data_IF_594678917510
#
_entry.id   IF_594678917510
#
_cell.length_a   1.000
_cell.length_b   1.000
_cell.length_c   1.000
_cell.angle_alpha   90.00
_cell.angle_beta   90.00
_cell.angle_gamma   90.00
#
_symmetry.space_group_name_H-M   'P 1'
#
loop_
_entity.id
_entity.type
_entity.pdbx_description
1 polymer ?
#
# COMPACT_ATOMS: atom_id res chain seq x y z
N UNK A 1 8.67 -25.42 13.80
CA UNK A 1 8.37 -27.05 13.55
C UNK A 1 9.13 -27.59 12.58
N UNK A 2 9.50 -28.54 13.48
CA UNK A 2 10.54 -29.52 12.52
C UNK A 2 10.16 -30.09 11.38
N UNK A 3 10.31 -29.73 10.26
CA UNK A 3 9.63 -30.42 9.18
C UNK A 3 8.47 -29.19 8.15
N UNK A 4 8.38 -27.95 9.22
CA UNK A 4 7.00 -27.18 8.04
C UNK A 4 8.12 -27.24 7.02
N UNK A 5 7.28 -27.28 5.78
CA UNK A 5 7.70 -27.55 3.97
C UNK A 5 7.66 -25.48 4.26
N UNK A 6 9.04 -24.91 3.72
CA UNK A 6 9.63 -23.71 3.06
C UNK A 6 8.04 -23.88 1.69
N UNK A 7 7.28 -23.07 1.75
CA UNK A 7 7.15 -22.67 0.45
C UNK A 7 7.96 -22.32 -0.86
N UNK A 8 8.44 -23.42 -1.35
CA UNK A 8 9.90 -23.51 -2.59
C UNK A 8 9.14 -22.56 -3.74
N UNK A 9 7.48 -22.05 -3.53
CA UNK A 9 7.56 -20.89 -4.77
C UNK A 9 6.14 -20.64 -3.68
N UNK A 10 6.01 -18.82 -3.84
CA UNK A 10 4.83 -17.96 -3.29
C UNK A 10 3.83 -18.25 -3.93
N UNK A 11 2.79 -18.75 -3.22
CA UNK A 11 1.12 -18.73 -3.36
C UNK A 11 1.15 -18.14 -4.51
N UNK A 12 0.38 -18.68 -5.94
CA UNK A 12 -0.40 -17.63 -6.56
C UNK A 12 -1.29 -16.95 -6.50
N UNK A 13 -1.07 -15.65 -6.38
CA UNK A 13 -1.65 -14.65 -6.18
C UNK A 13 -1.62 -13.54 -4.84
N UNK A 14 -0.38 -14.08 -3.90
CA UNK A 14 0.25 -13.28 -3.11
C UNK A 14 0.90 -12.00 -3.93
N UNK A 15 0.51 -10.81 -3.29
CA UNK A 15 0.76 -9.94 -3.72
C UNK A 15 2.03 -9.68 -2.64
N UNK A 16 3.48 -10.06 -3.17
CA UNK A 16 4.96 -9.76 -2.16
C UNK A 16 5.00 -7.96 -2.47
N UNK A 17 5.96 -7.80 -1.07
CA UNK A 17 6.37 -6.61 -0.91
C UNK A 17 6.79 -5.89 -2.00
N UNK A 18 7.67 -6.59 -2.65
CA UNK A 18 8.37 -5.93 -4.01
C UNK A 18 6.88 -5.40 -5.39
N UNK A 19 6.70 -6.83 -5.39
CA UNK A 19 5.15 -6.49 -6.06
C UNK A 19 4.61 -5.32 -5.93
N UNK A 20 4.12 -5.43 -4.64
CA UNK A 20 3.43 -4.03 -4.27
C UNK A 20 3.64 -2.88 -4.14
N UNK A 21 5.57 -2.81 -3.92
CA UNK A 21 5.95 -1.98 -3.85
C UNK A 21 6.28 -1.09 -5.61
N UNK A 22 6.20 -1.88 -6.69
CA UNK A 22 6.18 -1.27 -8.03
C UNK A 22 4.94 -1.28 -8.82
N UNK A 23 3.77 -1.28 -7.72
CA UNK A 23 2.36 -1.58 -8.38
C UNK A 23 1.89 0.19 -7.54
N UNK A 24 2.50 0.61 -6.15
CA UNK A 24 1.68 1.41 -5.78
C UNK A 24 2.69 2.18 -5.05
N UNK A 25 3.76 2.15 -4.85
CA UNK A 25 5.09 3.20 -4.74
C UNK A 25 5.12 4.33 -5.47
N UNK A 26 5.98 3.61 -6.93
CA UNK A 26 5.88 4.33 -7.87
C UNK A 26 4.35 5.87 -8.30
N UNK A 27 3.16 5.30 -8.24
CA UNK A 27 2.14 6.29 -8.46
C UNK A 27 1.91 7.08 -7.33
N UNK A 28 2.15 6.66 -5.98
CA UNK A 28 1.39 7.24 -4.54
C UNK A 28 2.69 8.31 -4.56
N UNK A 29 4.62 8.01 -5.01
CA UNK A 29 5.35 8.77 -4.78
C UNK A 29 5.06 10.25 -5.95
N UNK A 30 4.64 9.83 -6.70
CA UNK A 30 4.48 11.01 -7.72
C UNK A 30 2.83 12.11 -7.73
N UNK A 31 1.59 10.78 -6.77
CA UNK A 31 1.14 11.57 -6.67
C UNK A 31 1.27 12.68 -4.80
N UNK A 32 1.77 12.46 -4.06
CA UNK A 32 2.74 12.83 -2.89
C UNK A 32 3.67 14.29 -3.62
N UNK A 33 4.39 14.07 -4.31
CA UNK A 33 4.94 14.92 -4.86
C UNK A 33 4.02 16.22 -5.41
N UNK A 34 3.24 16.28 -6.11
CA UNK A 34 2.29 16.94 -7.13
C UNK A 34 1.69 18.20 -5.63
N UNK A 35 1.27 16.97 -5.03
CA UNK A 35 0.65 17.55 -3.49
C UNK A 35 1.88 17.93 -2.76
N UNK A 36 2.81 17.81 -2.59
CA UNK A 36 3.81 18.85 -2.01
C UNK A 36 3.80 20.14 -2.96
N UNK A 37 4.36 20.05 -3.90
CA UNK A 37 4.51 21.34 -5.06
C UNK A 37 3.08 21.94 -4.93
N UNK A 38 2.01 21.88 -4.83
CA UNK A 38 0.64 22.69 -4.83
C UNK A 38 0.44 23.05 -3.10
N UNK A 39 1.30 22.54 -2.08
CA UNK A 39 1.16 22.97 -0.98
C UNK A 39 0.01 22.27 -0.24
N UNK A 40 -0.50 21.42 -0.55
CA UNK A 40 -1.79 20.98 -0.15
C UNK A 40 -1.48 18.95 0.65
N UNK A 41 -0.32 18.53 0.53
CA UNK A 41 0.64 17.81 1.26
C UNK A 41 -0.60 16.81 2.29
N UNK A 42 -0.58 18.08 3.72
CA UNK A 42 -1.40 17.76 4.55
C UNK A 42 -2.78 17.40 4.50
N UNK A 43 -3.14 17.86 3.77
CA UNK A 43 -4.64 17.42 3.72
C UNK A 43 -5.03 16.00 2.70
N UNK A 44 -4.09 15.83 2.22
CA UNK A 44 -3.66 14.56 0.88
C UNK A 44 -3.39 13.36 2.19
N UNK A 45 -2.72 13.59 2.86
CA UNK A 45 -2.20 12.51 3.73
C UNK A 45 -3.49 12.05 4.78
N UNK A 46 -4.42 13.57 5.20
CA UNK A 46 -5.60 13.51 6.26
C UNK A 46 -6.76 12.37 5.28
N UNK A 47 -6.76 13.25 4.29
CA UNK A 47 -7.73 12.38 3.19
C UNK A 47 -7.51 10.95 3.16
N UNK A 48 -6.08 10.79 2.71
CA UNK A 48 -5.60 9.00 2.60
C UNK A 48 -5.60 8.23 3.91
N UNK A 49 -5.16 8.67 5.07
CA UNK A 49 -5.46 8.22 6.38
C UNK A 49 -7.24 8.18 6.65
N UNK A 50 -8.00 8.88 6.59
CA UNK A 50 -9.41 8.94 6.79
C UNK A 50 -10.08 7.88 6.17
N UNK A 51 -10.15 7.82 4.53
CA UNK A 51 -10.48 7.01 3.69
C UNK A 51 -10.31 5.57 4.13
N UNK A 52 -8.38 5.24 4.02
CA UNK A 52 -7.99 4.01 5.07
C UNK A 52 -8.82 3.15 5.91
N UNK A 53 -8.99 4.15 7.15
CA UNK A 53 -9.59 3.58 7.93
C UNK A 53 -11.03 3.69 8.06
N UNK A 54 -11.90 4.03 7.02
CA UNK A 54 -13.23 3.75 6.48
C UNK A 54 -13.23 2.30 5.57
N UNK A 55 -12.23 2.31 4.83
CA UNK A 55 -12.85 1.18 4.24
C UNK A 55 -12.22 -0.25 4.83
N UNK A 56 -11.07 0.27 5.79
CA UNK A 56 -10.85 -1.14 6.68
C UNK A 56 -11.86 -0.85 8.14
N UNK A 57 -12.74 -0.20 8.31
CA UNK A 57 -13.95 -0.57 8.75
C UNK A 57 -15.18 -1.37 8.11
N UNK A 58 -15.16 -0.94 7.15
CA UNK A 58 -16.29 -1.24 6.05
C UNK A 58 -16.25 -2.68 5.64
N UNK A 59 -14.89 -2.93 5.76
CA UNK A 59 -14.16 -4.05 5.23
C UNK A 59 -14.02 -5.23 6.24
N UNK A 60 -14.49 -5.36 7.72
CA UNK A 60 -15.09 -6.02 8.85
C UNK A 60 -16.42 -6.34 8.96
#
# INVERSE_FOLDING_TARGET
>A
MPGTPYLDQPPKGLLTWPKLLRLVGLPLSAFLAACWYYGVLFEALVIITATMLVVNWLAR
#
